data_IF_750833128139
#
_entry.id   IF_750833128139
#
_cell.length_a   1.000
_cell.length_b   1.000
_cell.length_c   1.000
_cell.angle_alpha   90.00
_cell.angle_beta   90.00
_cell.angle_gamma   90.00
#
_symmetry.space_group_name_H-M   'P 1'
#
loop_
_entity.id
_entity.type
_entity.pdbx_description
1 polymer ?
#
# COMPACT_ATOMS: atom_id res chain seq x y z
N UNK A 1 5.76 -30.17 33.94
CA UNK A 1 7.03 -30.06 33.18
C UNK A 1 7.50 -28.68 34.61
N UNK A 2 8.52 -28.97 35.03
CA UNK A 2 9.20 -28.30 35.92
C UNK A 2 9.80 -26.77 35.84
N UNK A 3 9.50 -25.57 35.58
CA UNK A 3 10.11 -24.56 34.97
C UNK A 3 10.49 -24.20 36.66
N UNK A 4 11.82 -23.90 36.49
CA UNK A 4 13.24 -23.62 37.64
C UNK A 4 13.27 -22.46 37.77
N UNK A 5 13.40 -21.80 38.69
CA UNK A 5 13.63 -20.31 39.00
C UNK A 5 14.35 -19.34 38.16
N UNK A 6 15.72 -20.23 38.02
CA UNK A 6 16.88 -19.85 37.53
C UNK A 6 16.56 -19.32 35.94
N UNK A 7 15.77 -19.83 35.65
CA UNK A 7 15.51 -19.63 34.01
C UNK A 7 14.33 -18.17 34.11
N UNK A 8 13.54 -17.61 35.50
CA UNK A 8 13.24 -17.05 35.25
C UNK A 8 14.10 -16.17 35.86
N UNK A 9 14.67 -15.45 36.31
CA UNK A 9 16.17 -14.93 36.74
C UNK A 9 17.08 -14.42 35.31
N UNK A 10 17.23 -15.61 34.81
CA UNK A 10 17.99 -15.53 33.33
C UNK A 10 16.88 -14.48 32.33
N UNK A 11 16.14 -15.04 32.06
CA UNK A 11 14.81 -14.12 31.41
C UNK A 11 14.56 -12.73 31.40
N UNK A 12 14.39 -12.31 33.11
CA UNK A 12 14.75 -11.11 33.51
C UNK A 12 15.50 -10.28 33.43
N UNK A 13 16.89 -10.92 33.43
CA UNK A 13 18.11 -9.97 33.23
C UNK A 13 18.07 -9.92 31.58
N UNK A 14 18.15 -10.82 30.95
CA UNK A 14 18.00 -10.85 29.23
C UNK A 14 17.44 -9.31 29.40
N UNK A 15 15.92 -8.83 29.66
CA UNK A 15 14.86 -8.19 29.55
C UNK A 15 15.52 -6.54 30.07
N UNK A 16 16.21 -7.11 31.33
CA UNK A 16 17.18 -5.96 31.61
C UNK A 16 18.28 -5.11 30.77
N UNK A 17 19.02 -6.12 30.32
CA UNK A 17 19.98 -6.03 29.28
C UNK A 17 20.00 -5.12 28.16
N UNK A 18 18.72 -5.52 27.65
CA UNK A 18 17.75 -5.01 26.31
C UNK A 18 17.24 -3.59 26.31
N UNK A 19 17.16 -3.33 28.00
CA UNK A 19 16.66 -1.67 27.51
C UNK A 19 17.32 -0.64 28.62
N UNK A 20 18.82 -1.01 28.10
CA UNK A 20 19.94 -0.77 28.94
C UNK A 20 20.69 0.51 27.89
N UNK A 21 20.41 -0.33 26.48
CA UNK A 21 21.02 0.56 24.77
C UNK A 21 20.31 1.41 24.17
N UNK A 22 18.83 2.26 24.71
CA UNK A 22 18.29 2.45 23.91
C UNK A 22 17.84 4.19 24.87
N UNK A 23 19.04 4.56 25.10
CA UNK A 23 18.81 6.17 25.38
C UNK A 23 19.74 7.45 25.16
N UNK A 24 20.30 8.11 23.83
CA UNK A 24 20.27 9.13 24.09
C UNK A 24 20.01 9.72 21.95
N UNK A 25 19.20 10.38 22.33
CA UNK A 25 18.46 11.51 20.80
C UNK A 25 19.66 12.31 19.90
N UNK A 26 19.49 11.94 18.71
CA UNK A 26 19.56 12.79 17.77
C UNK A 26 19.02 12.65 16.73
N UNK A 27 18.02 13.78 16.15
CA UNK A 27 17.46 13.97 15.09
C UNK A 27 16.34 12.91 14.36
N UNK A 28 15.14 13.29 14.96
CA UNK A 28 14.07 12.52 14.19
C UNK A 28 13.69 13.09 12.91
N UNK A 29 14.49 12.60 11.95
CA UNK A 29 14.29 12.97 10.75
C UNK A 29 14.95 12.31 9.50
N UNK A 30 16.02 11.43 9.70
CA UNK A 30 17.58 11.25 8.78
C UNK A 30 16.99 9.84 8.38
N UNK A 31 16.34 8.74 8.93
CA UNK A 31 16.76 7.39 8.27
C UNK A 31 15.46 7.16 7.42
N UNK A 32 14.41 7.97 7.25
CA UNK A 32 13.60 7.51 5.83
C UNK A 32 13.97 8.01 4.47
N UNK A 33 14.73 9.48 4.87
CA UNK A 33 15.24 10.13 3.59
C UNK A 33 16.69 9.37 3.20
N UNK A 34 17.42 8.57 4.32
CA UNK A 34 18.43 7.85 3.85
C UNK A 34 17.83 7.13 2.87
N UNK A 35 16.56 6.11 3.20
CA UNK A 35 16.06 4.57 2.82
C UNK A 35 15.40 5.22 1.32
N UNK A 36 14.85 6.51 1.19
CA UNK A 36 14.43 7.07 -0.24
C UNK A 36 15.54 7.60 -0.97
N UNK A 37 16.90 7.93 -0.31
CA UNK A 37 17.70 8.33 -1.48
C UNK A 37 18.47 6.75 -2.36
N UNK A 38 18.82 5.88 -1.03
CA UNK A 38 18.74 4.44 -1.87
C UNK A 38 18.26 3.68 -2.59
N UNK A 39 17.08 4.05 -2.52
CA UNK A 39 15.92 3.64 -3.41
C UNK A 39 15.70 4.50 -4.65
N UNK A 40 16.16 5.82 -4.49
CA UNK A 40 16.32 6.31 -6.22
C UNK A 40 17.59 6.48 -6.63
N UNK A 41 18.20 5.78 -6.57
CA UNK A 41 19.82 5.58 -7.10
C UNK A 41 20.40 6.13 -7.46
N UNK A 42 20.64 7.94 -6.27
CA UNK A 42 21.33 8.76 -6.59
C UNK A 42 22.89 8.62 -5.55
N UNK A 43 23.29 7.57 -5.99
CA UNK A 43 24.54 7.26 -5.20
C UNK A 43 25.53 7.48 -5.72
N UNK A 44 26.21 8.79 -5.90
CA UNK A 44 27.41 9.31 -6.05
C UNK A 44 27.83 10.22 -7.03
N UNK A 45 27.86 11.61 -7.53
CA UNK A 45 28.75 11.95 -8.54
C UNK A 45 28.42 13.72 -7.69
N UNK A 46 29.60 14.36 -7.45
CA UNK A 46 30.44 15.06 -7.68
C UNK A 46 30.41 15.82 -8.78
N UNK A 47 30.61 16.90 -8.55
CA UNK A 47 31.15 17.95 -9.35
C UNK A 47 29.54 18.53 -10.68
N UNK A 48 29.27 19.76 -10.01
CA UNK A 48 28.75 20.56 -11.48
C UNK A 48 29.74 20.54 -12.59
N UNK A 49 29.76 20.70 -13.84
CA UNK A 49 29.86 22.11 -14.63
C UNK A 49 28.78 22.58 -15.36
N UNK A 50 28.75 24.32 -15.82
CA UNK A 50 27.95 24.57 -16.38
C UNK A 50 28.24 24.40 -17.51
N UNK A 51 27.14 24.88 -18.96
CA UNK A 51 26.76 25.10 -19.97
C UNK A 51 28.29 24.90 -20.96
N UNK A 52 27.66 24.13 -22.06
CA UNK A 52 28.25 24.32 -23.39
C UNK A 52 27.62 23.32 -24.81
N UNK A 53 27.52 23.77 -25.39
CA UNK A 53 27.82 23.52 -27.38
C UNK A 53 26.86 22.27 -27.42
N UNK A 54 26.19 22.69 -28.90
CA UNK A 54 25.79 22.38 -29.97
C UNK A 54 27.13 21.65 -30.60
N UNK A 55 27.38 20.72 -30.98
CA UNK A 55 27.92 20.19 -32.47
C UNK A 55 27.50 18.83 -33.00
N UNK A 56 27.04 18.85 -34.68
CA UNK A 56 26.42 17.17 -34.83
C UNK A 56 27.85 16.30 -35.18
N UNK A 57 27.44 15.83 -35.77
CA UNK A 57 28.09 14.57 -36.40
C UNK A 57 27.40 13.30 -36.85
N UNK A 58 27.25 12.87 -38.20
CA UNK A 58 27.02 11.82 -39.12
C UNK A 58 28.23 10.83 -38.05
N UNK A 59 27.10 9.55 -38.27
CA UNK A 59 28.63 8.05 -38.58
C UNK A 59 28.07 7.33 -37.07
N UNK A 60 27.04 6.67 -36.90
CA UNK A 60 26.91 5.37 -36.70
C UNK A 60 25.71 4.40 -36.49
N UNK A 61 24.83 4.45 -37.91
CA UNK A 61 23.81 3.86 -37.92
C UNK A 61 24.26 2.61 -38.30
N UNK A 62 24.72 1.53 -37.81
CA UNK A 62 25.03 0.02 -38.49
C UNK A 62 25.17 -0.71 -37.00
N UNK A 63 25.68 -0.40 -36.07
CA UNK A 63 26.25 -1.32 -34.60
C UNK A 63 24.74 -1.07 -34.13
N UNK A 64 23.14 -0.85 -34.14
CA UNK A 64 22.42 -0.36 -33.42
C UNK A 64 21.19 -1.64 -33.39
N UNK A 65 21.04 -2.14 -35.00
CA UNK A 65 20.55 -2.66 -35.13
C UNK A 65 20.37 -4.54 -34.76
N UNK A 66 21.87 -5.16 -34.30
CA UNK A 66 22.06 -6.59 -33.33
C UNK A 66 21.93 -6.41 -32.71
N UNK A 67 21.94 -5.31 -31.15
CA UNK A 67 21.68 -5.16 -30.15
C UNK A 67 20.10 -4.87 -30.06
N UNK A 68 19.41 -4.18 -30.98
CA UNK A 68 17.62 -4.31 -30.53
C UNK A 68 16.98 -5.51 -31.13
N UNK A 69 17.52 -6.11 -31.95
CA UNK A 69 17.14 -7.60 -32.46
C UNK A 69 16.88 -8.64 -30.91
N UNK A 70 18.38 -8.49 -30.37
CA UNK A 70 17.97 -9.20 -28.75
C UNK A 70 17.10 -8.65 -27.54
N UNK A 71 16.73 -7.71 -27.71
CA UNK A 71 16.78 -6.80 -26.71
C UNK A 71 14.84 -7.53 -27.24
N UNK A 72 14.19 -6.91 -28.39
CA UNK A 72 13.03 -7.70 -28.47
C UNK A 72 12.91 -9.13 -28.59
N UNK A 73 13.66 -9.92 -28.78
CA UNK A 73 13.81 -11.24 -28.32
C UNK A 73 13.56 -11.22 -27.10
N UNK A 74 14.34 -10.96 -26.08
CA UNK A 74 14.22 -10.83 -24.85
C UNK A 74 13.07 -10.31 -24.24
N UNK A 75 12.34 -9.18 -24.62
CA UNK A 75 11.13 -8.51 -24.15
C UNK A 75 10.23 -9.35 -24.91
N UNK A 76 10.08 -10.18 -26.09
CA UNK A 76 8.72 -11.04 -26.65
C UNK A 76 8.89 -12.46 -26.05
N UNK A 77 10.49 -12.79 -25.33
CA UNK A 77 10.65 -14.07 -24.87
C UNK A 77 10.03 -14.53 -23.68
N UNK A 78 8.94 -13.88 -23.16
CA UNK A 78 7.21 -14.55 -22.47
C UNK A 78 7.40 -16.13 -23.20
N UNK A 79 7.72 -16.86 -23.33
CA UNK A 79 6.68 -18.44 -23.06
C UNK A 79 5.65 -18.13 -23.81
N UNK A 80 5.52 -19.14 -24.66
CA UNK A 80 4.55 -19.77 -25.87
C UNK A 80 2.98 -19.40 -24.52
N UNK A 81 1.96 -18.96 -25.67
CA UNK A 81 0.49 -19.84 -25.83
C UNK A 81 0.82 -20.71 -24.78
N UNK A 82 0.26 -20.09 -23.52
CA UNK A 82 -0.52 -21.19 -22.19
C UNK A 82 -1.37 -20.40 -22.06
N UNK A 83 -2.50 -20.28 -22.56
CA UNK A 83 -3.94 -19.51 -22.10
C UNK A 83 -4.43 -20.36 -20.81
N UNK A 84 -3.40 -20.29 -20.05
CA UNK A 84 -4.02 -20.92 -18.86
C UNK A 84 -4.43 -19.64 -17.85
N UNK A 85 -5.91 -19.11 -17.90
CA UNK A 85 -5.94 -17.91 -17.32
C UNK A 85 -6.18 -18.55 -15.75
N UNK A 86 -5.18 -17.16 -15.28
CA UNK A 86 -4.68 -17.62 -13.99
C UNK A 86 -5.91 -17.33 -12.76
N UNK A 87 -6.16 -18.27 -12.37
CA UNK A 87 -7.51 -18.15 -11.64
C UNK A 87 -6.96 -17.46 -9.85
N UNK A 88 -5.92 -16.93 -9.77
CA UNK A 88 -5.70 -15.52 -8.93
C UNK A 88 -6.13 -14.11 -9.97
N UNK A 89 -5.76 -14.27 -11.28
CA UNK A 89 -6.10 -12.94 -12.01
C UNK A 89 -7.32 -12.42 -11.75
N UNK A 90 -8.43 -13.60 -12.14
CA UNK A 90 -9.99 -12.94 -12.32
C UNK A 90 -10.28 -12.47 -10.81
N UNK A 91 -9.64 -13.72 -9.80
CA UNK A 91 -10.25 -12.89 -8.24
C UNK A 91 -9.66 -11.72 -8.09
N UNK A 92 -8.45 -11.25 -8.22
CA UNK A 92 -7.73 -10.28 -8.15
C UNK A 92 -8.79 -8.75 -9.04
N UNK A 93 -9.00 -9.44 -10.22
CA UNK A 93 -9.45 -8.14 -10.77
C UNK A 93 -11.03 -7.95 -10.13
N UNK A 94 -11.94 -8.76 -10.47
CA UNK A 94 -13.04 -9.16 -8.93
C UNK A 94 -12.77 -7.96 -7.88
N UNK A 95 -11.74 -8.11 -7.08
CA UNK A 95 -11.82 -7.60 -5.81
C UNK A 95 -11.02 -6.16 -5.98
N UNK A 96 -10.67 -5.95 -6.98
CA UNK A 96 -10.54 -4.37 -7.49
C UNK A 96 -11.38 -3.60 -7.87
N UNK A 97 -12.73 -4.12 -8.69
CA UNK A 97 -13.90 -3.97 -9.30
C UNK A 97 -14.53 -3.73 -7.65
N UNK A 98 -14.99 -4.87 -6.77
CA UNK A 98 -15.45 -4.44 -5.43
C UNK A 98 -15.45 -3.60 -4.74
N UNK A 99 -13.78 -3.02 -4.42
CA UNK A 99 -13.16 -2.18 -4.23
C UNK A 99 -13.49 -0.99 -5.02
N UNK A 100 -13.34 -0.58 -5.87
CA UNK A 100 -13.71 0.69 -6.58
C UNK A 100 -15.14 1.23 -5.97
N UNK A 101 -16.50 0.32 -6.22
CA UNK A 101 -17.35 0.18 -6.15
C UNK A 101 -18.05 0.45 -4.41
N UNK A 102 -17.05 -0.13 -3.57
CA UNK A 102 -17.20 0.74 -2.51
C UNK A 102 -16.53 1.96 -1.93
N UNK A 103 -15.75 2.42 -2.57
CA UNK A 103 -15.06 3.79 -2.84
C UNK A 103 -16.05 4.94 -3.58
N UNK A 104 -17.04 4.16 -4.44
CA UNK A 104 -18.15 4.74 -5.19
C UNK A 104 -19.29 4.93 -4.02
N UNK A 105 -19.06 4.27 -3.10
CA UNK A 105 -20.66 3.93 -2.00
C UNK A 105 -19.79 5.28 -0.95
N UNK A 106 -18.64 5.14 -0.51
CA UNK A 106 -17.46 5.84 0.56
C UNK A 106 -17.64 7.32 -0.20
N UNK A 107 -17.52 7.95 -1.47
CA UNK A 107 -18.28 9.28 -2.00
C UNK A 107 -19.58 9.48 -1.97
N UNK A 108 -20.61 8.74 -2.05
CA UNK A 108 -21.80 9.07 -2.04
C UNK A 108 -22.44 9.06 -0.67
N UNK A 109 -21.94 8.29 0.50
CA UNK A 109 -21.73 8.62 1.97
C UNK A 109 -20.96 9.65 2.41
N UNK A 110 -20.09 10.71 2.21
CA UNK A 110 -19.26 11.75 2.32
C UNK A 110 -20.20 13.06 1.49
N UNK A 111 -21.10 12.44 0.13
CA UNK A 111 -21.81 13.78 -0.18
C UNK A 111 -23.25 13.48 0.62
N UNK A 112 -23.72 12.49 0.95
CA UNK A 112 -24.74 12.08 1.64
C UNK A 112 -24.73 13.29 3.35
N UNK A 113 -23.64 12.83 3.82
CA UNK A 113 -23.53 13.55 5.20
C UNK A 113 -23.04 14.75 5.19
N UNK A 114 -22.63 15.15 4.48
CA UNK A 114 -22.32 16.52 3.77
C UNK A 114 -23.57 17.67 3.82
N UNK A 115 -24.66 16.80 3.22
CA UNK A 115 -25.89 17.21 3.05
C UNK A 115 -26.73 17.30 4.19
N UNK A 116 -26.15 16.47 5.45
CA UNK A 116 -27.03 15.91 6.81
C UNK A 116 -26.91 17.50 7.57
N UNK A 117 -25.81 17.96 7.18
CA UNK A 117 -25.62 19.55 7.65
C UNK A 117 -26.58 20.51 7.51
N UNK A 118 -26.99 20.27 6.23
CA UNK A 118 -28.06 21.02 5.51
C UNK A 118 -29.64 20.78 5.69
N UNK A 119 -29.97 20.04 6.16
CA UNK A 119 -31.46 19.35 6.23
C UNK A 119 -31.45 17.93 5.81
N UNK A 120 -30.53 17.36 5.42
CA UNK A 120 -30.51 16.31 4.85
C UNK A 120 -30.57 15.00 5.80
N UNK A 121 -31.07 13.93 5.60
CA UNK A 121 -30.75 12.50 6.67
C UNK A 121 -29.71 11.57 7.34
N UNK A 122 -29.14 12.43 8.13
CA UNK A 122 -28.37 11.60 9.13
C UNK A 122 -28.44 9.87 9.28
N UNK A 123 -29.54 9.34 8.77
CA UNK A 123 -29.96 8.03 8.84
C UNK A 123 -29.64 7.81 7.70
N UNK A 124 -29.49 8.30 6.84
CA UNK A 124 -29.26 7.81 5.42
C UNK A 124 -28.07 7.40 4.96
N UNK A 125 -27.17 8.23 5.39
CA UNK A 125 -25.63 8.49 5.48
C UNK A 125 -25.53 7.32 6.42
N UNK A 126 -25.97 6.87 7.63
CA UNK A 126 -25.97 5.76 8.44
C UNK A 126 -26.17 4.06 7.43
N UNK A 127 -27.13 4.37 6.90
CA UNK A 127 -27.45 3.31 5.95
C UNK A 127 -26.55 2.86 4.92
N UNK A 128 -25.87 4.13 4.25
CA UNK A 128 -24.69 3.77 3.20
C UNK A 128 -23.70 3.32 4.07
N UNK A 129 -23.46 3.48 5.25
CA UNK A 129 -21.88 3.50 5.87
C UNK A 129 -22.17 1.89 6.05
N UNK A 130 -23.49 1.09 6.76
CA UNK A 130 -23.98 0.03 6.56
C UNK A 130 -23.53 -1.25 5.50
N UNK A 131 -24.19 -0.21 4.69
CA UNK A 131 -23.93 -0.88 3.13
C UNK A 131 -22.59 -1.37 2.69
N UNK A 132 -21.31 0.07 3.24
CA UNK A 132 -20.06 -0.15 3.12
C UNK A 132 -19.51 -1.40 4.07
N UNK A 133 -19.97 -1.51 5.18
CA UNK A 133 -19.43 -2.50 6.17
C UNK A 133 -19.83 -3.71 5.60
N UNK A 134 -20.46 -3.95 5.27
CA UNK A 134 -21.01 -4.94 4.31
C UNK A 134 -19.99 -5.34 3.44
N UNK A 135 -20.19 -4.50 2.15
CA UNK A 135 -18.98 -4.90 1.04
C UNK A 135 -17.49 -4.88 1.64
N UNK A 136 -16.96 -4.25 3.02
CA UNK A 136 -15.55 -4.84 3.36
C UNK A 136 -15.32 -5.84 3.77
N UNK A 137 -16.37 -6.30 4.34
CA UNK A 137 -16.32 -7.65 5.27
C UNK A 137 -16.51 -8.99 3.90
N UNK A 138 -17.31 -8.74 2.76
CA UNK A 138 -17.55 -9.46 1.61
C UNK A 138 -16.26 -9.35 0.83
N UNK A 139 -15.41 -8.25 0.53
CA UNK A 139 -14.21 -8.03 -0.33
C UNK A 139 -12.83 -8.40 0.83
N UNK A 140 -13.06 -8.78 2.05
CA UNK A 140 -12.04 -9.64 2.69
C UNK A 140 -12.42 -11.01 2.85
N UNK A 141 -13.65 -11.22 2.63
CA UNK A 141 -13.56 -12.87 2.51
C UNK A 141 -13.46 -13.79 1.14
N UNK A 142 -13.66 -12.87 0.23
CA UNK A 142 -13.09 -12.92 -1.14
C UNK A 142 -11.81 -12.93 -1.94
N UNK A 143 -11.20 -12.13 -1.03
CA UNK A 143 -9.74 -11.75 -1.05
C UNK A 143 -8.84 -12.71 0.19
N UNK A 144 -9.27 -13.39 1.07
CA UNK A 144 -8.85 -14.47 1.71
C UNK A 144 -7.72 -15.27 1.23
N UNK A 145 -8.04 -15.85 -0.02
CA UNK A 145 -7.25 -16.61 -0.60
C UNK A 145 -6.05 -16.24 -1.02
N UNK A 146 -6.09 -14.75 -1.48
CA UNK A 146 -5.21 -13.86 -1.29
C UNK A 146 -4.12 -13.61 -1.19
N UNK A 147 -4.44 -13.54 0.34
CA UNK A 147 -3.70 -12.94 1.18
C UNK A 147 -2.21 -13.06 0.92
N UNK A 148 -1.79 -11.94 1.41
CA UNK A 148 -0.20 -12.38 1.14
C UNK A 148 0.59 -12.75 0.13
N UNK A 149 -0.16 -12.74 -1.10
CA UNK A 149 -0.07 -12.74 -2.40
C UNK A 149 -0.22 -11.45 -3.14
N UNK A 150 -0.92 -10.37 -2.43
CA UNK A 150 -0.67 -9.10 -2.98
C UNK A 150 -0.92 -8.19 -1.60
N UNK A 151 0.45 -7.71 -1.31
CA UNK A 151 0.50 -6.79 -0.15
C UNK A 151 -0.30 -5.55 -0.33
N UNK A 152 -0.48 -5.12 -1.61
CA UNK A 152 -1.58 -3.79 -1.74
C UNK A 152 -2.95 -4.29 -1.92
N UNK A 153 -3.25 -5.39 -2.23
CA UNK A 153 -4.52 -5.25 -1.73
C UNK A 153 -4.74 -5.70 -0.39
N UNK A 154 -4.06 -6.30 0.81
CA UNK A 154 -4.27 -6.31 1.84
C UNK A 154 -4.45 -5.39 2.72
N UNK A 155 -3.63 -4.75 2.11
CA UNK A 155 -3.39 -2.94 2.67
C UNK A 155 -4.79 -2.09 2.27
N UNK A 156 -5.26 -2.19 1.15
CA UNK A 156 -6.72 -1.61 1.06
C UNK A 156 -8.08 -1.94 1.57
N UNK A 157 -7.90 -3.31 1.73
CA UNK A 157 -9.17 -3.97 2.51
C UNK A 157 -9.02 -3.47 4.33
N UNK A 158 -7.56 -3.42 4.47
CA UNK A 158 -7.78 -3.27 6.21
C UNK A 158 -8.09 -1.66 5.93
N UNK A 159 -7.27 -0.76 5.14
CA UNK A 159 -7.81 0.78 5.38
C UNK A 159 -8.94 0.95 5.18
N UNK A 160 -10.07 0.21 4.21
CA UNK A 160 -11.53 0.26 4.59
C UNK A 160 -12.13 -0.33 5.35
N UNK A 161 -11.78 -1.42 6.20
CA UNK A 161 -12.22 -1.94 7.43
C UNK A 161 -11.86 -1.04 8.54
N UNK A 162 -10.52 -0.13 8.95
CA UNK A 162 -10.59 0.66 9.69
C UNK A 162 -11.45 2.00 9.95
N UNK A 163 -11.57 2.23 8.48
CA UNK A 163 -12.09 3.48 8.15
C UNK A 163 -13.55 3.14 8.14
N UNK A 164 -14.06 2.02 8.03
CA UNK A 164 -15.39 1.68 8.57
C UNK A 164 -15.76 1.57 9.81
N UNK A 165 -14.90 1.10 9.93
CA UNK A 165 -15.11 1.03 11.96
C UNK A 165 -14.75 2.31 12.73
N UNK A 166 -14.05 3.42 12.04
CA UNK A 166 -14.23 4.45 12.74
C UNK A 166 -15.29 5.76 12.30
N UNK A 167 -15.47 5.29 11.23
CA UNK A 167 -16.75 6.34 10.68
C UNK A 167 -18.04 5.95 11.97
N UNK A 168 -18.11 4.28 11.78
CA UNK A 168 -19.57 3.78 12.96
C UNK A 168 -18.99 4.05 14.50
N UNK A 169 -17.92 4.40 14.44
CA UNK A 169 -17.60 4.76 16.18
C UNK A 169 -17.91 6.16 16.43
N UNK A 170 -17.75 7.37 15.03
CA UNK A 170 -17.96 8.52 15.44
C UNK A 170 -19.57 8.51 15.32
N UNK A 171 -20.43 7.60 14.41
CA UNK A 171 -22.00 8.18 14.05
C UNK A 171 -22.52 7.66 15.43
N UNK A 172 -21.74 6.45 16.30
CA UNK A 172 -22.51 6.08 17.55
C UNK A 172 -22.44 6.81 18.81
N UNK A 173 -20.73 7.86 18.79
CA UNK A 173 -20.15 9.16 19.49
C UNK A 173 -21.68 10.35 19.85
N UNK A 174 -22.18 10.57 18.55
CA UNK A 174 -22.74 11.41 18.10
C UNK A 174 -22.24 12.35 17.73
N UNK A 175 -21.48 12.39 16.52
CA UNK A 175 -20.18 13.51 16.47
C UNK A 175 -20.66 13.83 15.36
N UNK A 176 -22.01 13.83 14.41
CA UNK A 176 -23.09 13.85 13.25
C UNK A 176 -24.61 14.72 13.54
N UNK A 177 -24.38 14.82 15.03
CA UNK A 177 -25.75 15.16 15.56
C UNK A 177 -25.47 16.54 15.91
N UNK A 178 -25.28 17.88 14.86
CA UNK A 178 -25.01 19.29 15.09
C UNK A 178 -27.13 19.73 15.15
#
# INVERSE_FOLDING_TARGET
MKINNEQLAALLRQQEQSAGTAHKPAGQGAGFEAALAEQLGLGGAGAFPSAGAVSGGQGMQAAQASQASMISQMLLGVTGENNDVDPHEDVLREAFTQASGTLDMWDSYVNTLGDAGRGGSLREAYALLQGIDGQVSALKENTAGLRGQNPGLDTLVNNLEVLAATEKFKFNRGDYNV
#
